data_IF_458072524163
#
_entry.id   IF_458072524163
#
_cell.length_a   1.000
_cell.length_b   1.000
_cell.length_c   1.000
_cell.angle_alpha   90.00
_cell.angle_beta   90.00
_cell.angle_gamma   90.00
#
_symmetry.space_group_name_H-M   'P 1'
#
loop_
_entity.id
_entity.type
_entity.pdbx_description
1 polymer ?
#
# COMPACT_ATOMS: atom_id res chain seq x y z
N UNK A 1 -0.58 -2.61 2.58
CA UNK A 1 0.86 -2.43 2.82
C UNK A 1 0.98 -4.30 3.32
N UNK A 2 1.61 -5.15 2.17
CA UNK A 2 1.82 -6.24 2.83
C UNK A 2 2.70 -6.72 3.73
N UNK A 3 2.53 -7.68 4.42
CA UNK A 3 3.61 -8.02 5.32
C UNK A 3 4.39 -9.38 4.92
N UNK A 4 3.68 -10.10 4.07
CA UNK A 4 4.11 -11.13 3.07
C UNK A 4 4.61 -10.89 2.16
N UNK A 5 5.15 -11.61 1.42
CA UNK A 5 5.64 -11.40 0.22
C UNK A 5 4.47 -12.82 -0.41
N UNK A 6 4.62 -12.32 -1.64
CA UNK A 6 3.78 -13.58 -2.76
C UNK A 6 4.18 -14.90 -2.72
N UNK A 7 5.11 -15.50 -1.98
CA UNK A 7 5.92 -16.80 -1.51
C UNK A 7 5.86 -17.29 -0.46
N UNK A 8 4.94 -16.58 0.78
CA UNK A 8 4.39 -16.21 2.00
C UNK A 8 5.65 -16.15 2.97
N UNK A 9 6.63 -15.57 2.46
CA UNK A 9 7.63 -15.07 3.55
C UNK A 9 7.74 -13.71 3.79
N UNK A 10 8.29 -13.34 4.92
CA UNK A 10 8.13 -12.43 5.68
C UNK A 10 8.64 -11.04 5.11
N UNK A 11 7.60 -9.59 4.78
CA UNK A 11 8.33 -8.30 4.18
C UNK A 11 9.27 -7.87 5.60
N UNK A 12 10.22 -7.67 5.52
CA UNK A 12 11.17 -6.76 6.09
C UNK A 12 10.30 -5.27 6.43
N UNK A 13 10.38 -4.82 7.61
CA UNK A 13 9.63 -4.04 8.76
C UNK A 13 10.25 -2.71 7.66
N UNK A 14 11.81 -2.84 7.81
CA UNK A 14 12.44 -1.26 6.98
C UNK A 14 11.71 -0.82 6.00
N UNK A 15 10.94 -2.16 4.95
CA UNK A 15 10.66 -1.58 3.48
C UNK A 15 9.14 -0.62 3.82
N UNK A 16 8.56 -1.31 5.08
CA UNK A 16 7.11 -0.61 5.90
C UNK A 16 7.17 0.95 6.06
N UNK A 17 8.72 0.92 7.27
CA UNK A 17 9.04 2.56 7.74
C UNK A 17 9.31 3.07 6.24
N UNK A 18 10.27 2.85 5.93
CA UNK A 18 10.69 3.81 4.06
C UNK A 18 9.55 4.26 3.40
N UNK A 19 8.55 3.33 3.14
CA UNK A 19 6.49 3.57 2.86
C UNK A 19 5.86 4.63 3.32
N UNK A 20 6.15 4.57 4.93
CA UNK A 20 5.93 5.25 5.81
C UNK A 20 6.28 6.67 5.55
N UNK A 21 7.73 6.76 5.60
CA UNK A 21 8.69 8.35 5.54
C UNK A 21 8.31 8.75 4.28
N UNK A 22 7.85 7.63 2.88
CA UNK A 22 8.26 8.59 2.04
C UNK A 22 6.99 9.29 1.68
N UNK A 23 5.49 8.78 2.55
CA UNK A 23 4.23 9.29 2.04
C UNK A 23 4.34 10.45 3.31
N UNK A 24 4.53 10.40 4.09
CA UNK A 24 4.65 11.52 5.53
C UNK A 24 5.65 12.54 4.76
N UNK A 25 6.79 12.35 4.02
CA UNK A 25 7.57 13.44 3.54
C UNK A 25 6.63 14.37 2.43
N UNK A 26 6.01 13.41 1.84
CA UNK A 26 5.31 14.06 0.66
C UNK A 26 4.19 14.71 0.70
N UNK A 27 2.81 14.24 1.70
CA UNK A 27 2.22 14.68 2.26
C UNK A 27 1.80 15.32 3.72
N UNK A 28 2.87 15.07 4.63
CA UNK A 28 2.64 15.66 5.93
C UNK A 28 2.44 15.06 7.16
N UNK A 29 1.30 14.02 7.25
CA UNK A 29 0.75 12.85 7.57
C UNK A 29 0.83 11.76 6.95
N UNK A 30 0.41 10.22 8.19
CA UNK A 30 -0.09 9.20 7.41
C UNK A 30 -0.70 8.36 8.52
N UNK A 31 -1.71 8.04 8.52
CA UNK A 31 -2.80 7.03 9.75
C UNK A 31 -2.08 5.45 8.95
N UNK A 32 -1.69 4.73 9.96
CA UNK A 32 -1.43 3.61 10.09
C UNK A 32 -2.49 2.56 10.96
N UNK A 33 -3.12 1.47 10.25
CA UNK A 33 -4.16 0.81 11.00
C UNK A 33 -2.95 -0.77 11.28
N UNK A 34 -2.92 -0.60 12.10
CA UNK A 34 -1.63 -2.01 12.98
C UNK A 34 -2.16 -3.21 12.52
N UNK A 35 -3.39 -3.75 12.53
CA UNK A 35 -3.97 -4.74 12.55
C UNK A 35 -4.31 -5.29 11.38
N UNK A 36 -3.07 -6.74 11.58
CA UNK A 36 -3.16 -7.44 10.47
C UNK A 36 -4.85 -7.67 9.38
N UNK A 37 -4.74 -7.50 8.46
CA UNK A 37 -6.01 -7.92 7.35
C UNK A 37 -5.35 -9.16 6.50
N UNK A 38 -6.52 -10.68 6.76
CA UNK A 38 -6.19 -11.40 5.69
C UNK A 38 -7.22 -11.26 4.84
N UNK A 39 -6.33 -11.82 3.46
CA UNK A 39 -7.38 -11.54 2.25
C UNK A 39 -6.72 -13.46 1.50
N UNK A 40 -7.32 -13.56 0.63
CA UNK A 40 -7.59 -14.55 -0.58
C UNK A 40 -7.73 -13.72 -2.11
N UNK A 41 -6.62 -13.95 -3.28
CA UNK A 41 -6.82 -13.41 -4.54
C UNK A 41 -6.49 -15.06 -5.70
N UNK A 42 -7.21 -14.88 -6.75
CA UNK A 42 -6.58 -16.31 -7.89
C UNK A 42 -5.93 -15.09 -9.02
N UNK A 43 -4.96 -15.35 -9.40
CA UNK A 43 -4.35 -14.81 -10.10
C UNK A 43 -3.66 -15.90 -11.00
N UNK A 44 -3.79 -15.55 -12.50
CA UNK A 44 -3.59 -16.74 -13.01
C UNK A 44 -3.41 -18.30 -12.89
N UNK A 45 -4.84 -18.57 -12.31
CA UNK A 45 -5.29 -20.19 -11.70
C UNK A 45 -4.78 -20.52 -10.43
N UNK A 46 -3.57 -19.53 -9.95
CA UNK A 46 -3.42 -19.59 -8.40
C UNK A 46 -3.54 -18.99 -7.39
N UNK A 47 -3.76 -19.66 -6.53
CA UNK A 47 -4.70 -18.68 -4.95
C UNK A 47 -3.06 -18.14 -4.13
N UNK A 48 -3.51 -17.01 -3.74
CA UNK A 48 -1.98 -15.97 -3.12
C UNK A 48 -3.09 -15.51 -1.95
N UNK A 49 -2.65 -15.60 -0.74
CA UNK A 49 -2.99 -15.44 0.29
C UNK A 49 -2.03 -14.01 0.98
N UNK A 50 -3.05 -13.21 1.28
CA UNK A 50 -2.19 -11.58 1.51
C UNK A 50 -2.40 -11.70 3.26
N UNK A 51 -1.33 -11.04 3.54
CA UNK A 51 -1.45 -10.41 5.18
C UNK A 51 -0.88 -9.52 4.69
N UNK A 52 -2.28 -8.17 5.26
CA UNK A 52 -1.20 -6.72 5.09
C UNK A 52 -1.72 -5.89 6.36
N UNK A 53 -1.50 -4.50 6.80
CA UNK A 53 -1.90 -3.52 7.23
C UNK A 53 -2.27 -2.41 6.07
N UNK A 54 -3.32 -1.57 6.50
CA UNK A 54 -3.43 -0.37 5.96
C UNK A 54 -2.47 0.90 6.22
N UNK A 55 -2.13 1.62 4.78
CA UNK A 55 -1.59 2.90 5.04
C UNK A 55 -2.78 3.91 4.76
N UNK A 56 -3.10 4.80 5.31
CA UNK A 56 -4.45 5.60 4.96
C UNK A 56 -4.02 7.42 4.78
N UNK A 57 -4.05 7.98 3.91
CA UNK A 57 -3.26 9.34 3.90
C UNK A 57 -4.51 9.93 2.99
N UNK A 58 -4.98 11.21 3.64
CA UNK A 58 -5.87 12.28 3.29
C UNK A 58 -5.42 13.69 2.63
N UNK A 59 -5.39 13.43 1.57
CA UNK A 59 -4.92 14.28 0.31
C UNK A 59 -5.77 15.31 -0.60
N UNK A 60 -5.42 16.40 -1.38
CA UNK A 60 -5.88 17.12 -2.25
C UNK A 60 -6.32 16.00 -3.23
N UNK A 61 -7.59 16.11 -3.54
CA UNK A 61 -7.88 15.78 -5.29
C UNK A 61 -7.37 16.14 -6.16
N UNK A 62 -6.12 16.28 -6.63
CA UNK A 62 -5.26 16.72 -7.89
C UNK A 62 -4.79 15.64 -8.72
N UNK A 63 -4.24 16.48 -10.02
CA UNK A 63 -3.65 15.48 -10.85
C UNK A 63 -2.37 14.77 -10.67
N UNK A 64 -1.45 15.70 -10.06
CA UNK A 64 -0.18 15.51 -9.07
C UNK A 64 -0.48 14.43 -8.47
N UNK A 65 -1.38 14.21 -7.57
CA UNK A 65 -1.53 13.44 -6.37
C UNK A 65 -2.06 11.87 -6.92
N UNK A 66 -2.70 12.29 -8.21
CA UNK A 66 -3.34 11.11 -8.75
C UNK A 66 -2.06 10.28 -9.67
N UNK A 67 -1.57 11.19 -10.47
CA UNK A 67 0.39 11.24 -10.77
C UNK A 67 1.06 9.90 -10.05
N UNK A 68 1.23 10.91 -8.96
CA UNK A 68 1.64 10.34 -7.38
C UNK A 68 1.77 8.58 -7.51
N UNK A 69 0.45 8.87 -7.14
CA UNK A 69 0.18 7.41 -6.59
C UNK A 69 0.30 6.20 -7.46
N UNK A 70 -0.26 6.24 -9.09
CA UNK A 70 0.00 5.70 -9.92
C UNK A 70 1.32 5.19 -10.25
N UNK A 71 2.52 5.84 -10.56
CA UNK A 71 3.84 6.15 -10.03
C UNK A 71 4.71 5.07 -9.19
N UNK A 72 3.77 5.66 -7.84
CA UNK A 72 3.97 4.77 -6.55
C UNK A 72 3.78 3.92 -6.29
N UNK A 73 2.73 2.95 -7.00
CA UNK A 73 2.18 1.62 -7.09
C UNK A 73 3.08 1.03 -7.93
N UNK A 74 4.05 0.91 -8.87
CA UNK A 74 4.69 0.58 -9.31
C UNK A 74 5.90 0.72 -8.34
N UNK A 75 6.52 1.40 -7.57
CA UNK A 75 7.70 1.31 -6.98
C UNK A 75 7.21 0.50 -5.82
N UNK A 76 6.28 0.21 -5.10
CA UNK A 76 5.64 -0.53 -4.07
C UNK A 76 5.78 -1.92 -4.61
N UNK A 77 5.51 -2.10 -5.84
CA UNK A 77 5.10 -3.63 -6.37
C UNK A 77 6.87 -3.97 -6.64
N UNK A 78 7.41 -3.53 -7.25
CA UNK A 78 9.03 -3.88 -6.91
C UNK A 78 9.40 -4.17 -5.45
N UNK A 79 9.25 -3.61 -4.46
CA UNK A 79 9.97 -3.24 -3.51
C UNK A 79 9.19 -4.13 -2.44
N UNK A 80 8.00 -4.47 -2.73
CA UNK A 80 7.39 -5.78 -1.75
C UNK A 80 7.38 -7.06 -2.57
N UNK A 81 7.89 -6.94 -3.52
CA UNK A 81 7.67 -8.49 -4.78
C UNK A 81 6.39 -8.51 -4.79
N UNK A 82 5.16 -7.71 -4.95
CA UNK A 82 4.10 -7.74 -5.39
C UNK A 82 3.85 -8.15 -6.79
N UNK A 83 2.56 -9.47 -7.05
CA UNK A 83 2.02 -9.23 -8.58
C UNK A 83 1.44 -7.99 -8.69
N UNK A 84 0.54 -7.33 -7.77
CA UNK A 84 -0.01 -6.49 -7.56
C UNK A 84 -0.04 -5.72 -6.28
N UNK A 85 -0.27 -4.41 -6.56
CA UNK A 85 -0.99 -4.21 -4.68
C UNK A 85 -1.89 -2.87 -5.25
N UNK A 86 -3.06 -2.97 -4.39
CA UNK A 86 -4.35 -2.37 -4.79
C UNK A 86 -4.07 -1.37 -3.80
N UNK A 87 -4.30 0.06 -4.45
CA UNK A 87 -4.19 1.52 -3.59
C UNK A 87 -6.21 2.11 -4.08
N UNK A 88 -6.42 2.25 -3.16
CA UNK A 88 -8.06 2.88 -3.30
C UNK A 88 -7.98 4.66 -2.94
N UNK A 89 -8.88 5.23 -3.58
CA UNK A 89 -8.85 6.46 -3.39
C UNK A 89 -10.82 6.78 -3.25
N UNK A 90 -10.97 7.66 -2.01
CA UNK A 90 -12.45 7.66 -1.79
C UNK A 90 -12.44 9.42 -1.36
N UNK A 91 -13.23 10.15 -2.12
CA UNK A 91 -13.88 11.19 -1.43
C UNK A 91 -14.67 11.58 -0.33
N UNK A 92 -13.72 12.14 0.27
CA UNK A 92 -13.70 12.54 1.46
C UNK A 92 -14.20 13.95 2.04
N UNK A 93 -15.37 14.04 2.77
CA UNK A 93 -15.89 15.60 2.98
C UNK A 93 -15.61 15.94 4.56
N UNK A 94 -14.92 16.90 4.70
CA UNK A 94 -14.58 17.51 5.47
C UNK A 94 -15.52 18.45 6.17
N UNK A 95 -15.54 18.90 7.15
CA UNK A 95 -17.23 19.58 8.02
C UNK A 95 -16.31 20.45 9.10
#
# INVERSE_FOLDING_TARGET
MPLKYNDGSSVEYEKIQLTKQEVVVKFGAVTMEPQSIFGLWVYKEKEYEDELIRLIVDVSDTKETEEFFRSYKEILKERFGQIDICITAFPIRII
#
